data_IF_107147355215
#
_entry.id   IF_107147355215
#
_cell.length_a   1.000
_cell.length_b   1.000
_cell.length_c   1.000
_cell.angle_alpha   90.00
_cell.angle_beta   90.00
_cell.angle_gamma   90.00
#
_symmetry.space_group_name_H-M   'P 1'
#
loop_
_entity.id
_entity.type
_entity.pdbx_description
1 polymer ?
#
# COMPACT_ATOMS: atom_id res chain seq x y z
N UNK A 1 -3.30 -3.21 29.75
CA UNK A 1 -1.66 -3.66 29.32
C UNK A 1 -1.88 -5.31 28.87
N UNK A 2 -2.20 -5.36 27.41
CA UNK A 2 -2.18 -6.85 26.62
C UNK A 2 -0.63 -7.12 26.59
N UNK A 3 -0.46 -8.28 27.51
CA UNK A 3 0.84 -8.81 27.69
C UNK A 3 1.57 -9.15 26.06
N UNK A 4 2.87 -8.90 26.66
CA UNK A 4 3.51 -9.53 24.94
C UNK A 4 3.37 -10.37 24.70
N UNK A 5 3.07 -11.67 25.31
CA UNK A 5 3.15 -12.64 24.88
C UNK A 5 1.67 -12.97 23.70
N UNK A 6 0.94 -12.09 23.74
CA UNK A 6 -0.37 -12.20 22.47
C UNK A 6 -0.62 -11.98 21.36
N UNK A 7 1.23 -11.15 21.39
CA UNK A 7 1.83 -10.97 20.12
C UNK A 7 2.06 -12.01 19.21
N UNK A 8 1.52 -12.66 18.27
CA UNK A 8 2.03 -13.90 17.72
C UNK A 8 1.85 -13.63 16.06
N UNK A 9 0.99 -13.15 15.60
CA UNK A 9 0.51 -12.79 14.24
C UNK A 9 1.83 -12.00 13.19
N UNK A 10 2.12 -11.91 12.14
CA UNK A 10 2.66 -11.36 11.58
C UNK A 10 1.86 -9.44 11.12
N UNK A 11 3.09 -8.60 10.77
CA UNK A 11 1.81 -7.55 10.96
C UNK A 11 1.11 -7.60 9.45
N UNK A 12 0.29 -6.77 9.40
CA UNK A 12 -0.38 -6.40 8.08
C UNK A 12 0.13 -5.87 7.45
N UNK A 13 -0.04 -5.51 6.17
CA UNK A 13 0.21 -4.45 4.99
C UNK A 13 0.16 -2.80 5.40
N UNK A 14 -1.01 -3.01 6.37
CA UNK A 14 -1.40 -1.33 6.53
C UNK A 14 -0.44 -1.01 7.64
N UNK A 15 -0.42 -2.04 9.10
CA UNK A 15 0.59 -1.38 9.95
C UNK A 15 1.93 -1.51 9.51
N UNK A 16 2.56 -2.25 8.63
CA UNK A 16 3.81 -2.08 8.01
C UNK A 16 3.98 -0.70 7.31
N UNK A 17 2.73 0.04 6.29
CA UNK A 17 2.72 1.03 6.28
C UNK A 17 2.85 2.11 7.12
N UNK A 18 2.21 2.28 8.17
CA UNK A 18 2.13 2.92 9.51
C UNK A 18 3.58 2.88 10.14
N UNK A 19 3.78 1.89 10.01
CA UNK A 19 5.19 1.85 10.98
C UNK A 19 6.41 2.80 10.21
N UNK A 20 6.17 2.87 8.35
CA UNK A 20 6.85 3.72 7.89
C UNK A 20 6.80 5.11 7.34
N UNK A 21 5.65 5.26 7.89
CA UNK A 21 5.18 6.81 7.98
C UNK A 21 5.64 7.29 9.17
N UNK A 22 5.87 6.11 10.23
CA UNK A 22 6.06 6.95 11.39
C UNK A 22 7.74 7.19 11.67
N UNK A 23 8.57 6.91 10.48
CA UNK A 23 9.74 6.62 10.33
C UNK A 23 10.72 5.69 11.27
N UNK A 24 9.53 4.56 11.91
CA UNK A 24 9.77 3.41 12.40
C UNK A 24 10.65 2.19 11.18
N UNK A 25 11.76 2.19 11.13
CA UNK A 25 12.23 1.26 10.02
C UNK A 25 13.23 0.46 10.93
N UNK A 26 13.83 -0.96 10.32
CA UNK A 26 14.72 -1.36 10.70
C UNK A 26 16.33 -1.35 10.07
N UNK A 27 16.65 -0.74 11.02
CA UNK A 27 18.05 0.40 11.31
C UNK A 27 19.31 -0.52 11.70
N UNK A 28 20.51 -1.17 10.86
CA UNK A 28 21.36 -1.41 11.66
C UNK A 28 22.76 -0.63 11.32
N UNK A 29 23.15 -0.40 12.65
CA UNK A 29 23.84 0.80 12.74
C UNK A 29 25.16 0.48 12.22
N UNK A 30 25.43 -0.73 12.62
CA UNK A 30 26.57 -2.04 12.21
C UNK A 30 27.07 -1.88 10.93
N UNK A 31 26.04 -2.43 10.11
CA UNK A 31 26.31 -2.01 9.04
C UNK A 31 26.21 -0.45 7.94
N UNK A 32 26.23 0.05 8.90
CA UNK A 32 26.19 2.05 8.30
C UNK A 32 27.33 1.99 8.81
N UNK A 33 27.99 1.88 9.34
CA UNK A 33 29.52 2.01 10.54
C UNK A 33 30.29 1.39 9.68
N UNK A 34 30.24 -0.05 9.27
CA UNK A 34 31.16 -0.93 8.38
C UNK A 34 31.29 -0.14 7.14
N UNK A 35 30.45 0.13 6.57
CA UNK A 35 30.22 0.82 5.21
C UNK A 35 30.90 2.11 4.73
N UNK A 36 30.82 3.09 5.91
CA UNK A 36 31.53 4.20 6.06
C UNK A 36 32.83 4.13 6.58
N UNK A 37 33.02 3.06 7.56
CA UNK A 37 34.72 3.24 8.12
C UNK A 37 35.22 2.36 7.46
N UNK A 38 34.55 1.46 6.91
CA UNK A 38 35.35 -0.04 6.19
C UNK A 38 35.22 0.60 4.68
N UNK A 39 34.47 0.80 4.31
CA UNK A 39 34.66 1.45 2.69
C UNK A 39 35.25 2.52 2.83
N UNK A 40 35.47 3.47 3.56
CA UNK A 40 36.12 4.53 3.68
C UNK A 40 37.74 4.35 3.55
N UNK A 41 37.67 3.40 4.31
CA UNK A 41 39.44 2.70 4.67
C UNK A 41 39.56 1.77 3.21
N UNK A 42 38.92 1.26 2.74
CA UNK A 42 38.96 0.41 1.81
C UNK A 42 39.75 1.28 0.42
N UNK A 43 38.76 2.41 0.49
CA UNK A 43 38.90 3.46 -1.12
C UNK A 43 40.33 4.24 -0.06
N UNK A 44 40.71 4.49 0.77
CA UNK A 44 41.58 4.96 1.35
C UNK A 44 43.06 4.32 0.74
N UNK A 45 42.64 3.12 1.24
CA UNK A 45 43.90 2.05 0.88
C UNK A 45 44.35 1.98 -0.47
N UNK A 46 42.92 1.96 -1.90
CA UNK A 46 43.19 1.89 -3.08
C UNK A 46 43.96 3.43 -3.60
N UNK A 47 43.57 4.53 -2.94
CA UNK A 47 43.93 6.20 -3.41
C UNK A 47 44.94 6.27 -2.99
N UNK A 48 45.71 5.99 -1.80
CA UNK A 48 46.31 6.25 -1.22
C UNK A 48 48.01 5.99 -2.03
N UNK A 49 48.18 4.91 -2.54
CA UNK A 49 49.37 5.07 -3.32
C UNK A 49 49.67 6.07 -4.33
N UNK A 50 48.58 6.14 -4.86
CA UNK A 50 48.44 7.24 -6.36
C UNK A 50 48.61 8.97 -5.74
N UNK A 51 48.08 8.93 -4.44
CA UNK A 51 47.67 10.16 -3.82
C UNK A 51 49.26 10.41 -3.09
N UNK A 52 49.98 9.84 -1.87
CA UNK A 52 51.17 9.19 -1.76
C UNK A 52 52.13 10.09 -2.94
N UNK A 53 52.78 9.51 -3.73
CA UNK A 53 53.27 10.09 -4.98
C UNK A 53 53.29 11.48 -5.42
N UNK A 54 51.85 11.28 -5.47
CA UNK A 54 51.54 12.86 -5.81
C UNK A 54 51.74 14.20 -4.86
N UNK A 55 51.22 13.31 -4.02
CA UNK A 55 51.84 15.03 -2.59
C UNK A 55 53.28 14.68 -2.55
N UNK A 56 54.24 13.43 -2.41
CA UNK A 56 55.72 13.22 -2.66
C UNK A 56 56.06 14.32 -3.29
N UNK A 57 55.98 14.10 -4.53
CA UNK A 57 56.24 15.07 -5.56
C UNK A 57 55.59 16.72 -5.78
N UNK A 58 54.86 17.02 -4.90
CA UNK A 58 53.92 18.26 -4.87
C UNK A 58 54.86 18.87 -3.63
N UNK A 59 55.49 18.03 -2.74
CA UNK A 59 55.94 18.39 -1.73
C UNK A 59 57.98 18.82 -2.35
N UNK A 60 58.67 17.92 -2.89
CA UNK A 60 59.23 18.03 -3.28
C UNK A 60 59.56 18.92 -4.43
N UNK A 61 58.25 19.61 -5.21
CA UNK A 61 58.51 20.45 -5.84
C UNK A 61 58.88 22.32 -5.06
N UNK A 62 57.50 22.05 -3.77
CA UNK A 62 57.61 23.38 -3.32
C UNK A 62 58.78 23.27 -2.53
N UNK A 63 59.37 22.56 -2.16
CA UNK A 63 60.89 22.76 -1.41
C UNK A 63 62.18 22.85 -2.26
N UNK A 64 61.93 23.11 -3.85
CA UNK A 64 62.70 23.63 -4.66
C UNK A 64 62.76 25.57 -4.68
N UNK A 65 63.90 25.60 -4.29
CA UNK A 65 63.66 26.94 -4.69
C UNK A 65 64.90 26.95 -5.45
N UNK A 66 63.68 28.19 -6.67
CA UNK A 66 64.88 28.79 -8.24
C UNK A 66 64.80 30.26 -7.72
N UNK A 67 66.43 30.46 -7.65
CA UNK A 67 66.18 32.25 -7.81
C UNK A 67 65.60 33.30 -8.12
N UNK A 68 65.71 32.58 -9.60
CA UNK A 68 64.60 33.14 -10.63
C UNK A 68 63.01 33.21 -9.92
N UNK A 69 62.64 32.60 -9.21
CA UNK A 69 61.12 32.54 -8.56
C UNK A 69 60.92 32.90 -7.44
N UNK A 70 61.93 33.42 -7.04
CA UNK A 70 61.54 34.68 -5.72
C UNK A 70 61.73 36.00 -6.07
N UNK A 71 61.82 36.06 -7.23
CA UNK A 71 61.86 37.82 -7.83
C UNK A 71 60.42 37.70 -8.07
N UNK A 72 59.80 36.91 -8.32
CA UNK A 72 58.50 36.91 -9.13
C UNK A 72 57.17 36.57 -8.14
N UNK A 73 56.53 37.85 -7.70
CA UNK A 73 55.59 37.17 -6.92
C UNK A 73 54.51 36.25 -7.32
N UNK A 74 53.78 36.65 -8.80
CA UNK A 74 53.00 35.57 -9.91
C UNK A 74 53.10 34.15 -9.53
N UNK A 75 54.80 33.93 -9.50
CA UNK A 75 55.01 32.74 -9.70
C UNK A 75 54.47 32.11 -7.98
N UNK A 76 54.38 32.67 -6.95
CA UNK A 76 54.01 31.80 -5.48
C UNK A 76 52.75 31.80 -5.89
N UNK A 77 51.59 32.43 -6.22
CA UNK A 77 50.41 32.44 -6.43
C UNK A 77 50.54 31.55 -7.25
N UNK A 78 50.50 30.81 -8.50
CA UNK A 78 50.80 29.97 -9.61
C UNK A 78 51.20 28.63 -8.29
N UNK A 79 52.28 28.46 -8.14
CA UNK A 79 52.48 27.90 -7.00
C UNK A 79 51.37 27.19 -6.19
N UNK A 80 50.67 28.30 -5.30
CA UNK A 80 49.84 27.84 -4.24
C UNK A 80 48.11 27.62 -4.87
N UNK A 81 47.99 27.74 -6.18
CA UNK A 81 46.71 27.39 -7.31
C UNK A 81 47.06 25.80 -7.40
N UNK A 82 48.29 25.54 -7.76
CA UNK A 82 48.65 23.98 -8.12
C UNK A 82 48.91 23.41 -7.45
N UNK A 83 48.36 23.55 -5.98
CA UNK A 83 48.54 22.51 -4.42
C UNK A 83 47.52 22.72 -4.19
N UNK A 84 46.75 23.58 -4.32
CA UNK A 84 45.34 23.87 -3.80
C UNK A 84 44.77 22.44 -4.65
N UNK A 85 44.73 23.25 -5.98
CA UNK A 85 44.41 22.09 -7.13
C UNK A 85 45.03 20.81 -6.93
N UNK A 86 45.37 20.29 -6.79
CA UNK A 86 46.25 19.04 -6.44
C UNK A 86 45.56 18.28 -4.87
N UNK A 87 45.39 19.38 -4.27
CA UNK A 87 44.82 18.71 -2.55
C UNK A 87 43.50 18.09 -3.04
N UNK A 88 42.67 19.51 -4.26
CA UNK A 88 41.36 18.70 -4.31
C UNK A 88 40.95 17.83 -4.89
N UNK A 89 42.03 17.77 -6.65
CA UNK A 89 41.96 16.31 -6.63
C UNK A 89 42.78 15.03 -6.12
N UNK A 90 42.71 15.10 -4.96
CA UNK A 90 43.43 13.97 -4.54
C UNK A 90 42.17 13.60 -3.38
N UNK A 91 41.80 14.47 -2.55
CA UNK A 91 40.75 14.92 -1.54
C UNK A 91 38.97 14.74 -1.80
N UNK A 92 39.14 15.57 -2.55
CA UNK A 92 37.43 15.45 -3.37
C UNK A 92 36.82 13.97 -3.96
N UNK A 93 37.52 13.44 -4.38
CA UNK A 93 36.89 12.10 -5.19
C UNK A 93 36.66 11.13 -3.64
N UNK A 94 37.55 11.37 -2.73
CA UNK A 94 38.09 10.49 -1.60
C UNK A 94 36.30 11.03 -0.57
N UNK A 95 36.25 12.29 -0.95
CA UNK A 95 35.16 12.86 0.07
C UNK A 95 34.28 12.32 -0.54
N UNK A 96 33.83 12.21 -1.62
CA UNK A 96 32.90 12.20 -3.04
C UNK A 96 32.53 10.90 -2.72
N UNK A 97 33.02 10.21 -2.48
CA UNK A 97 33.47 8.58 -2.89
C UNK A 97 32.36 8.12 -1.27
N UNK A 98 33.02 8.83 -0.66
CA UNK A 98 32.97 8.34 1.07
C UNK A 98 31.09 8.70 1.54
N UNK A 99 30.97 9.65 0.91
CA UNK A 99 29.43 10.33 0.77
C UNK A 99 28.61 9.36 0.05
N UNK A 100 29.03 9.35 -0.82
CA UNK A 100 27.99 8.65 -2.26
C UNK A 100 28.18 6.71 -0.80
N UNK A 101 29.04 5.95 -0.36
CA UNK A 101 29.11 5.31 0.58
C UNK A 101 27.83 5.12 1.48
N UNK A 102 28.17 6.39 2.06
CA UNK A 102 27.26 6.82 3.41
C UNK A 102 25.52 6.37 2.70
N UNK A 103 25.76 7.41 1.85
CA UNK A 103 24.11 7.12 1.11
C UNK A 103 23.74 6.11 0.68
N UNK A 104 24.58 5.33 0.00
CA UNK A 104 24.07 3.81 -0.48
C UNK A 104 23.76 3.00 0.47
N UNK A 105 24.75 3.05 1.93
CA UNK A 105 24.25 2.44 3.31
C UNK A 105 22.96 2.49 4.08
N UNK A 106 22.82 3.62 3.82
CA UNK A 106 21.52 4.38 4.39
C UNK A 106 20.58 3.57 3.40
N UNK A 107 20.16 3.76 1.97
CA UNK A 107 19.65 2.66 1.10
C UNK A 107 19.32 1.78 1.08
N UNK A 108 20.51 0.78 1.37
CA UNK A 108 21.05 -0.56 1.30
C UNK A 108 20.21 -1.23 2.36
N UNK A 109 20.43 -0.42 3.62
CA UNK A 109 19.88 -1.18 5.02
C UNK A 109 18.60 -1.08 5.12
N UNK A 110 17.38 -0.09 3.71
CA UNK A 110 15.99 0.04 3.50
C UNK A 110 15.58 1.40 4.95
N UNK A 111 16.14 2.15 4.76
CA UNK A 111 16.05 3.20 5.95
C UNK A 111 15.02 4.28 5.54
N UNK A 112 15.14 4.40 4.39
CA UNK A 112 14.40 5.78 3.36
C UNK A 112 13.10 5.97 3.53
N UNK A 113 12.40 6.87 4.41
CA UNK A 113 11.37 7.30 4.53
C UNK A 113 10.91 8.93 4.31
N UNK A 114 11.15 9.10 3.24
CA UNK A 114 10.15 10.74 3.60
C UNK A 114 8.69 10.90 4.64
N UNK A 115 9.19 11.03 6.09
CA UNK A 115 8.10 11.24 6.52
C UNK A 115 8.44 12.66 7.70
N UNK A 116 7.24 13.63 7.58
CA UNK A 116 7.22 15.35 8.00
C UNK A 116 6.83 14.54 9.29
N UNK A 117 6.22 13.65 10.20
CA UNK A 117 6.15 13.42 11.42
C UNK A 117 7.03 12.96 12.26
N UNK A 118 8.53 13.03 12.00
CA UNK A 118 9.55 12.79 13.01
C UNK A 118 10.50 14.51 13.20
N UNK A 119 9.43 15.38 12.01
CA UNK A 119 10.11 16.84 12.32
C UNK A 119 9.34 17.49 13.18
N UNK A 120 8.36 17.04 14.04
CA UNK A 120 8.19 18.08 14.86
C UNK A 120 8.64 17.91 16.37
N UNK A 121 8.57 18.80 17.27
CA UNK A 121 9.31 18.88 18.11
C UNK A 121 8.29 17.68 19.29
N UNK A 122 9.12 16.78 19.56
CA UNK A 122 8.68 15.73 20.69
C UNK A 122 9.35 15.99 22.15
N UNK A 123 8.39 16.55 22.88
CA UNK A 123 8.52 16.69 24.31
C UNK A 123 8.91 15.99 25.41
N UNK A 124 8.47 14.77 24.84
CA UNK A 124 8.36 12.91 25.56
C UNK A 124 9.93 12.64 25.32
N UNK A 125 10.48 13.03 24.62
CA UNK A 125 12.09 12.69 24.18
C UNK A 125 13.07 13.18 25.22
N UNK A 126 12.77 14.55 25.49
CA UNK A 126 13.64 15.40 26.38
C UNK A 126 13.74 14.78 27.98
N UNK A 127 12.48 13.60 28.33
CA UNK A 127 12.25 13.44 29.74
C UNK A 127 12.96 12.58 30.16
N UNK A 128 14.25 13.07 30.98
CA UNK A 128 15.64 12.61 31.66
C UNK A 128 14.80 10.81 32.28
N UNK A 129 13.26 10.69 32.70
CA UNK A 129 13.06 9.65 33.65
C UNK A 129 12.62 8.67 32.79
N UNK A 130 12.25 9.12 31.71
CA UNK A 130 11.55 7.86 30.03
C UNK A 130 13.18 7.35 29.38
N UNK A 131 14.25 8.29 29.46
CA UNK A 131 15.51 7.96 29.17
C UNK A 131 16.29 7.11 29.65
N UNK A 132 16.15 7.46 30.94
CA UNK A 132 16.44 5.94 32.19
C UNK A 132 15.91 4.85 32.09
N UNK A 133 14.82 4.62 31.79
CA UNK A 133 13.80 3.62 31.87
C UNK A 133 14.19 3.22 29.94
N UNK A 134 14.52 4.05 29.25
CA UNK A 134 15.14 3.38 27.81
C UNK A 134 16.41 2.64 27.93
N UNK A 135 17.17 3.53 28.60
CA UNK A 135 18.51 2.96 28.66
C UNK A 135 18.77 1.37 29.45
N UNK A 136 17.51 1.18 30.12
CA UNK A 136 17.94 -0.40 30.75
C UNK A 136 16.68 -1.36 30.20
N UNK A 137 15.96 -1.26 28.77
CA UNK A 137 15.50 -2.00 28.48
C UNK A 137 16.26 -3.55 27.83
N UNK A 138 15.39 -4.16 27.70
CA UNK A 138 16.04 -5.75 27.08
C UNK A 138 16.86 -5.37 26.32
N UNK A 139 16.35 -4.77 24.86
CA UNK A 139 16.85 -4.04 23.37
C UNK A 139 18.21 -3.63 23.51
N UNK A 140 17.95 -2.21 24.59
CA UNK A 140 18.98 -1.81 24.98
C UNK A 140 20.30 -2.33 25.99
N UNK A 141 20.06 -3.43 26.85
CA UNK A 141 21.05 -4.36 27.10
C UNK A 141 21.72 -5.43 26.24
N UNK A 142 21.02 -5.61 25.35
CA UNK A 142 21.70 -6.91 24.13
C UNK A 142 22.29 -5.88 23.31
N UNK A 143 21.88 -4.90 22.55
CA UNK A 143 22.61 -3.74 21.70
C UNK A 143 24.35 -3.60 22.69
N UNK A 144 23.75 -3.40 23.77
CA UNK A 144 25.29 -2.77 24.90
C UNK A 144 26.09 -4.43 24.40
N UNK A 145 25.62 -5.87 25.10
CA UNK A 145 26.44 -6.62 25.44
C UNK A 145 26.65 -6.62 23.74
N UNK A 146 25.66 -6.70 22.78
CA UNK A 146 27.03 -7.12 21.42
C UNK A 146 27.76 -6.69 21.03
N UNK A 147 27.63 -4.92 21.28
CA UNK A 147 29.09 -4.38 21.11
C UNK A 147 30.06 -4.14 22.04
N UNK A 148 29.90 -4.77 23.23
CA UNK A 148 30.71 -5.11 24.48
C UNK A 148 31.70 -6.18 23.91
N UNK A 149 30.94 -7.26 23.17
CA UNK A 149 31.74 -8.52 22.87
C UNK A 149 32.42 -8.26 21.56
N UNK A 150 32.16 -7.07 20.47
CA UNK A 150 32.58 -7.07 19.39
C UNK A 150 33.50 -6.29 19.89
N UNK A 151 33.67 -5.35 20.36
CA UNK A 151 35.08 -4.45 21.31
C UNK A 151 36.04 -5.41 21.86
N UNK A 152 35.48 -6.22 22.53
CA UNK A 152 36.92 -7.42 23.13
C UNK A 152 37.42 -8.43 22.11
N UNK A 153 36.68 -8.77 21.14
CA UNK A 153 37.36 -9.49 19.91
C UNK A 153 37.73 -8.89 18.76
N UNK A 154 37.69 -7.47 18.95
CA UNK A 154 38.49 -6.27 18.05
C UNK A 154 39.63 -6.30 18.59
N UNK A 155 39.63 -5.64 19.77
CA UNK A 155 41.08 -5.40 21.17
C UNK A 155 41.42 -6.75 20.84
N UNK A 156 40.95 -8.33 20.89
CA UNK A 156 42.01 -8.63 21.37
C UNK A 156 42.87 -9.70 19.55
N UNK A 157 41.69 -9.47 18.47
CA UNK A 157 42.49 -9.36 17.56
C UNK A 157 43.47 -8.46 16.96
N UNK A 158 43.00 -7.25 17.52
CA UNK A 158 44.32 -5.92 17.83
C UNK A 158 45.47 -5.88 18.23
N UNK A 159 45.42 -6.60 19.64
CA UNK A 159 46.63 -6.97 20.54
C UNK A 159 47.42 -7.86 19.50
N UNK A 160 46.92 -9.14 19.21
CA UNK A 160 47.40 -10.39 18.60
C UNK A 160 47.79 -10.18 17.54
N UNK A 161 47.70 -9.02 16.59
CA UNK A 161 48.57 -8.54 15.32
C UNK A 161 49.79 -7.70 15.74
N UNK A 162 49.72 -7.23 16.98
CA UNK A 162 50.49 -5.85 17.25
C UNK A 162 51.74 -6.76 18.36
N UNK A 163 51.16 -7.67 18.94
CA UNK A 163 52.02 -8.30 19.57
C UNK A 163 52.99 -9.48 18.81
N UNK A 164 52.55 -10.10 17.60
CA UNK A 164 52.76 -10.64 16.82
C UNK A 164 53.56 -10.19 15.85
N UNK A 165 53.76 -8.33 15.70
CA UNK A 165 54.94 -7.98 14.87
C UNK A 165 55.79 -7.08 15.59
N UNK A 166 55.76 -7.12 17.00
CA UNK A 166 56.27 -6.34 17.33
C UNK A 166 57.97 -6.57 17.57
N UNK A 167 58.47 -7.64 17.15
CA UNK A 167 59.96 -8.38 16.89
C UNK A 167 59.78 -7.48 15.67
N UNK A 168 59.17 -7.29 14.63
CA UNK A 168 59.23 -6.77 13.40
C UNK A 168 59.57 -5.13 13.47
N UNK A 169 58.80 -4.41 14.21
CA UNK A 169 58.70 -3.02 14.62
C UNK A 169 60.48 -2.46 14.88
N UNK A 170 60.98 -3.39 15.94
CA UNK A 170 62.46 -3.15 16.22
C UNK A 170 63.18 -3.14 15.03
N UNK A 171 63.28 -4.29 13.80
CA UNK A 171 63.70 -4.48 12.66
C UNK A 171 63.51 -3.19 11.60
N UNK A 172 62.41 -2.48 11.92
CA UNK A 172 62.38 -0.97 10.94
C UNK A 172 63.11 -0.30 11.02
N UNK A 173 64.12 -0.26 12.23
CA UNK A 173 64.94 0.88 12.84
C UNK A 173 66.59 0.24 11.73
N UNK A 174 66.41 -0.64 11.57
CA UNK A 174 67.75 -1.07 10.87
C UNK A 174 67.44 -0.87 9.42
N UNK A 175 66.46 -1.21 8.82
CA UNK A 175 66.13 -0.93 7.49
C UNK A 175 66.24 0.42 6.74
N UNK A 176 66.65 0.36 5.33
CA UNK A 176 66.65 1.58 4.86
C UNK A 176 65.00 2.49 4.66
N UNK A 177 64.64 3.67 4.59
CA UNK A 177 63.26 4.59 4.58
C UNK A 177 62.11 4.01 3.69
N UNK A 178 62.98 3.57 2.31
CA UNK A 178 62.18 3.44 1.65
C UNK A 178 60.85 1.59 1.44
N UNK A 179 62.13 0.73 2.01
CA UNK A 179 62.04 -0.82 2.75
C UNK A 179 60.90 -0.42 3.67
N UNK A 180 61.48 0.73 4.82
CA UNK A 180 60.38 0.48 6.04
C UNK A 180 58.90 1.23 6.03
N UNK A 181 59.12 2.30 5.02
CA UNK A 181 57.44 2.65 4.58
C UNK A 181 56.94 1.17 3.74
N UNK A 182 57.39 0.37 2.71
CA UNK A 182 56.55 -0.67 2.21
C UNK A 182 56.36 -1.34 3.43
N UNK A 183 57.22 -1.50 4.02
CA UNK A 183 56.75 -2.76 5.22
C UNK A 183 55.32 -2.52 6.40
N UNK A 184 56.20 -1.14 6.76
CA UNK A 184 54.76 -0.62 7.97
C UNK A 184 53.03 -0.10 6.65
N UNK A 185 53.77 0.27 5.20
CA UNK A 185 51.97 0.22 4.63
C UNK A 185 51.39 -1.32 4.71
N UNK A 186 52.34 -2.32 4.78
CA UNK A 186 51.53 -4.10 4.17
C UNK A 186 51.11 -4.21 5.45
N UNK A 187 52.03 -3.80 6.45
CA UNK A 187 51.22 -4.27 8.05
C UNK A 187 49.91 -3.08 8.02
N UNK A 188 49.99 -2.21 8.00
CA UNK A 188 48.86 -1.75 7.75
C UNK A 188 47.82 -1.87 6.76
N UNK A 189 47.65 -2.35 6.01
CA UNK A 189 46.77 -3.13 5.02
C UNK A 189 46.03 -4.27 5.26
N UNK A 190 47.11 -5.22 6.08
CA UNK A 190 46.75 -6.59 6.58
C UNK A 190 45.94 -6.41 7.65
N UNK A 191 47.08 -5.32 8.60
CA UNK A 191 46.02 -5.26 10.26
C UNK A 191 44.50 -4.96 10.12
N UNK A 192 44.43 -3.84 9.13
CA UNK A 192 43.09 -2.63 9.23
C UNK A 192 42.22 -3.93 8.19
N UNK A 193 43.25 -4.69 7.01
CA UNK A 193 42.43 -5.45 6.26
C UNK A 193 41.15 -6.49 7.73
N UNK A 194 42.60 -7.13 7.98
CA UNK A 194 42.11 -8.32 9.30
C UNK A 194 40.63 -7.80 10.02
N UNK A 195 40.87 -6.45 10.91
CA UNK A 195 39.99 -5.60 11.59
C UNK A 195 39.07 -5.47 10.92
N UNK A 196 39.07 -4.95 9.58
CA UNK A 196 37.22 -4.84 8.59
C UNK A 196 36.92 -6.35 8.11
N UNK A 197 37.52 -7.30 8.17
CA UNK A 197 37.39 -8.86 7.89
C UNK A 197 36.59 -9.09 9.17
N UNK A 198 36.81 -8.89 10.47
CA UNK A 198 36.17 -9.44 11.27
C UNK A 198 35.12 -8.28 12.02
N UNK A 199 34.78 -7.25 11.74
CA UNK A 199 33.52 -5.98 11.72
C UNK A 199 32.68 -6.08 10.74
N UNK A 200 33.00 -6.79 9.27
CA UNK A 200 32.36 -7.22 8.58
C UNK A 200 31.32 -8.75 8.33
N UNK A 201 32.32 -9.58 9.63
CA UNK A 201 31.33 -10.84 9.87
C UNK A 201 30.48 -10.52 10.95
N UNK A 202 30.38 -9.73 11.72
CA UNK A 202 29.32 -8.90 12.44
C UNK A 202 28.73 -8.43 12.00
N UNK A 203 28.48 -7.23 11.36
CA UNK A 203 27.89 -6.80 10.46
C UNK A 203 27.11 -8.18 9.65
N UNK A 204 26.92 -8.67 8.95
CA UNK A 204 26.48 -9.72 8.73
C UNK A 204 25.90 -10.86 9.02
N UNK A 205 26.27 -10.72 10.55
CA UNK A 205 25.25 -11.62 11.32
C UNK A 205 24.08 -10.33 11.57
N UNK A 206 24.69 -9.13 12.28
CA UNK A 206 23.84 -8.54 12.58
C UNK A 206 22.38 -7.57 12.24
N UNK A 207 22.79 -7.96 10.54
CA UNK A 207 21.62 -7.51 9.67
C UNK A 207 20.56 -8.21 10.00
N UNK A 208 20.96 -9.14 9.47
CA UNK A 208 19.64 -10.57 9.43
C UNK A 208 18.58 -10.10 10.68
N UNK A 209 19.52 -10.32 12.18
CA UNK A 209 19.28 -10.24 13.23
C UNK A 209 18.14 -8.81 13.60
N UNK A 210 18.66 -7.92 13.17
CA UNK A 210 17.92 -6.72 13.56
C UNK A 210 16.63 -6.69 12.57
N UNK A 211 16.81 -7.26 11.47
CA UNK A 211 15.35 -7.01 10.43
C UNK A 211 14.33 -8.67 11.15
N UNK A 212 14.80 -9.34 11.76
CA UNK A 212 13.93 -10.54 12.63
C UNK A 212 13.42 -9.83 13.75
N UNK A 213 14.14 -9.14 14.44
CA UNK A 213 13.89 -8.13 15.64
C UNK A 213 12.82 -7.60 15.52
N UNK A 214 12.91 -6.24 14.38
CA UNK A 214 12.08 -5.39 14.19
C UNK A 214 10.72 -5.47 13.58
N UNK A 215 10.77 -7.03 12.78
CA UNK A 215 9.83 -8.13 12.35
C UNK A 215 8.96 -8.61 13.76
N UNK A 216 9.62 -8.60 14.64
CA UNK A 216 8.87 -9.36 16.07
C UNK A 216 8.36 -8.27 16.67
N UNK A 217 9.04 -6.98 16.36
CA UNK A 217 8.60 -5.42 16.98
C UNK A 217 7.05 -5.59 16.90
N UNK A 218 6.73 -5.49 15.34
CA UNK A 218 5.79 -5.20 14.53
C UNK A 218 4.50 -6.35 14.91
N UNK A 219 5.18 -7.68 15.42
CA UNK A 219 4.08 -8.56 15.86
C UNK A 219 2.50 -7.84 16.29
N UNK A 220 1.41 -8.78 15.90
CA UNK A 220 0.15 -8.23 15.69
C UNK A 220 -0.91 -9.44 16.78
N UNK A 221 -1.50 -8.84 18.08
CA UNK A 221 -2.34 -9.95 18.21
C UNK A 221 -3.48 -10.69 17.71
N UNK A 222 -3.86 -11.47 17.52
CA UNK A 222 -5.58 -12.07 16.95
C UNK A 222 -6.51 -10.43 16.99
N UNK A 223 -6.80 -10.21 18.66
CA UNK A 223 -7.52 -8.78 18.29
C UNK A 223 -6.66 -7.72 17.78
N UNK A 224 -6.10 -7.53 17.86
CA UNK A 224 -5.50 -6.22 16.75
C UNK A 224 -5.55 -6.19 15.37
N UNK A 225 -5.38 -7.41 15.14
CA UNK A 225 -5.88 -7.83 13.56
C UNK A 225 -7.17 -7.56 13.19
N UNK A 226 -7.92 -7.96 14.12
CA UNK A 226 -9.72 -7.98 13.94
C UNK A 226 -9.95 -6.50 13.96
N UNK A 227 -9.45 -5.95 15.05
CA UNK A 227 -9.91 -4.33 15.13
C UNK A 227 -9.11 -3.80 13.49
N UNK A 228 -7.93 -3.81 13.29
CA UNK A 228 -7.55 -3.09 11.97
C UNK A 228 -8.16 -3.52 10.94
N UNK A 229 -8.77 -4.74 10.70
CA UNK A 229 -10.00 -5.69 9.57
C UNK A 229 -10.93 -4.50 9.88
N UNK A 230 -11.67 -4.22 10.52
CA UNK A 230 -12.71 -3.55 11.48
C UNK A 230 -12.78 -1.95 10.79
N UNK A 231 -10.97 -1.29 11.37
CA UNK A 231 -11.12 -0.05 10.82
C UNK A 231 -11.37 0.35 9.73
N UNK A 232 -10.56 -1.04 8.34
CA UNK A 232 -10.22 -0.87 7.74
C UNK A 232 -11.34 -0.83 6.26
N UNK A 233 -11.90 -2.35 6.60
CA UNK A 233 -13.30 -2.65 5.81
C UNK A 233 -14.35 -2.22 6.36
N UNK A 234 -14.30 -1.60 7.31
CA UNK A 234 -15.78 -1.56 8.51
C UNK A 234 -16.41 -2.47 8.84
N UNK A 235 -17.40 -2.38 9.64
CA UNK A 235 -17.90 -3.82 10.43
C UNK A 235 -19.36 -4.23 10.14
N UNK A 236 -18.67 -5.46 9.38
CA UNK A 236 -19.53 -6.27 9.01
C UNK A 236 -21.10 -6.37 8.74
N UNK A 237 -21.52 -5.94 10.56
CA UNK A 237 -22.69 -5.85 11.17
C UNK A 237 -23.30 -4.56 10.59
N UNK A 238 -22.32 -3.49 10.36
CA UNK A 238 -22.79 -2.24 9.70
C UNK A 238 -23.26 -2.45 8.47
N UNK A 239 -22.13 -3.40 7.89
CA UNK A 239 -22.57 -3.24 5.85
C UNK A 239 -23.78 -4.19 5.85
N UNK A 240 -23.85 -4.85 7.05
CA UNK A 240 -25.21 -6.17 6.55
C UNK A 240 -26.31 -4.98 6.92
N UNK A 241 -26.13 -3.79 7.80
CA UNK A 241 -27.57 -3.15 8.38
C UNK A 241 -27.64 -2.33 7.42
N UNK A 242 -26.48 -1.25 6.86
CA UNK A 242 -27.56 -0.64 5.89
C UNK A 242 -28.00 -1.12 4.52
N UNK A 243 -27.51 -2.36 3.99
CA UNK A 243 -27.88 -3.31 2.74
C UNK A 243 -29.06 -3.34 3.16
N UNK A 244 -29.67 -4.10 4.45
CA UNK A 244 -31.34 -4.33 5.18
C UNK A 244 -32.42 -3.04 4.44
N UNK A 245 -31.69 -1.65 5.14
CA UNK A 245 -32.35 -0.64 5.32
C UNK A 245 -32.66 -0.14 3.91
N UNK A 246 -31.22 -0.58 2.85
CA UNK A 246 -31.70 0.26 2.08
C UNK A 246 -32.45 -0.62 1.05
N UNK A 247 -32.83 -2.02 1.58
CA UNK A 247 -33.72 -3.07 0.62
C UNK A 247 -35.31 -2.38 1.04
N UNK A 248 -35.74 -2.40 2.84
CA UNK A 248 -36.24 -1.89 3.02
C UNK A 248 -37.06 -0.61 2.56
N UNK A 249 -36.55 0.77 2.56
CA UNK A 249 -36.66 1.86 1.50
C UNK A 249 -37.17 1.53 0.39
N UNK A 250 -36.20 0.87 -0.62
CA UNK A 250 -36.82 0.27 -1.95
C UNK A 250 -38.86 -0.18 -1.75
N UNK A 251 -38.36 -1.41 -1.13
CA UNK A 251 -39.42 -1.88 -1.05
C UNK A 251 -40.34 -0.65 -0.20
N UNK A 252 -40.98 0.10 0.31
CA UNK A 252 -41.46 1.36 0.57
C UNK A 252 -41.70 2.21 -0.05
N UNK A 253 -40.65 2.16 -0.96
CA UNK A 253 -40.95 3.44 -1.92
C UNK A 253 -41.70 3.26 -3.54
N UNK A 254 -41.59 1.48 -3.57
CA UNK A 254 -42.52 0.81 -4.65
C UNK A 254 -44.04 0.68 -4.27
N UNK A 255 -44.29 0.45 -2.94
CA UNK A 255 -45.72 0.10 -2.18
C UNK A 255 -46.18 1.79 -2.34
N UNK A 256 -45.64 2.73 -2.27
CA UNK A 256 -46.04 4.25 -1.88
C UNK A 256 -46.43 5.03 -3.59
N UNK A 257 -45.74 4.26 -4.44
CA UNK A 257 -46.04 4.75 -5.99
C UNK A 257 -47.48 3.46 -6.86
N UNK A 258 -47.89 2.81 -6.12
CA UNK A 258 -48.73 2.02 -6.71
C UNK A 258 -49.94 2.80 -6.44
N UNK A 259 -50.45 3.98 -5.55
CA UNK A 259 -51.73 4.74 -6.08
C UNK A 259 -52.01 5.50 -7.41
N UNK A 260 -50.65 5.81 -7.76
CA UNK A 260 -50.58 6.12 -8.87
C UNK A 260 -50.55 5.93 -10.50
N UNK A 261 -50.29 4.23 -10.20
CA UNK A 261 -50.44 3.43 -11.04
C UNK A 261 -51.94 2.89 -11.84
N UNK A 262 -51.98 2.95 -13.18
CA UNK A 262 -53.21 2.79 -14.41
C UNK A 262 -53.18 1.62 -14.37
N UNK A 263 -52.62 0.62 -13.80
CA UNK A 263 -53.12 -0.94 -13.74
C UNK A 263 -51.98 -1.50 -13.11
N UNK A 264 -52.30 -2.96 -12.37
CA UNK A 264 -51.32 -4.04 -11.69
C UNK A 264 -51.68 -5.10 -12.86
N UNK A 265 -50.62 -5.39 -13.12
CA UNK A 265 -50.26 -6.88 -13.68
C UNK A 265 -49.84 -7.89 -12.60
N UNK A 266 -50.21 -9.27 -12.41
CA UNK A 266 -50.25 -10.02 -11.57
C UNK A 266 -50.16 -11.31 -11.69
N UNK A 267 -49.19 -11.97 -11.22
CA UNK A 267 -48.80 -13.79 -11.10
C UNK A 267 -49.91 -13.56 -9.58
N UNK A 268 -51.08 -14.53 -9.58
CA UNK A 268 -51.79 -14.72 -8.33
C UNK A 268 -50.92 -14.95 -7.11
N UNK A 269 -50.01 -15.28 -6.66
CA UNK A 269 -48.91 -15.09 -5.33
C UNK A 269 -47.91 -15.17 -5.59
N UNK A 270 -46.64 -14.51 -7.05
CA UNK A 270 -45.36 -14.66 -6.89
C UNK A 270 -45.23 -13.69 -7.43
N UNK A 271 -45.79 -12.47 -8.11
CA UNK A 271 -45.33 -11.34 -9.08
C UNK A 271 -46.73 -10.01 -9.06
N UNK A 272 -45.86 -8.79 -9.08
CA UNK A 272 -46.97 -7.56 -9.41
C UNK A 272 -45.71 -6.71 -9.75
N UNK A 273 -46.66 -5.95 -10.76
CA UNK A 273 -46.18 -4.92 -11.68
C UNK A 273 -46.93 -3.63 -11.87
N UNK A 274 -46.26 -3.07 -11.38
CA UNK A 274 -47.64 -1.99 -11.72
C UNK A 274 -47.30 -0.53 -12.28
N UNK A 275 -47.46 -0.07 -13.85
CA UNK A 275 -47.41 0.19 -14.59
C UNK A 275 -48.44 1.68 -14.77
N UNK A 276 -47.55 3.06 -15.56
CA UNK A 276 -48.26 4.05 -15.34
C UNK A 276 -48.30 4.33 -16.85
N UNK A 277 -48.70 4.89 -17.10
CA UNK A 277 -48.99 5.46 -18.68
C UNK A 277 -50.34 6.90 -18.63
N UNK A 278 -49.46 7.71 -19.49
CA UNK A 278 -50.04 9.21 -19.30
C UNK A 278 -49.98 9.25 -21.08
N UNK A 279 -51.19 9.87 -22.05
CA UNK A 279 -50.97 9.42 -23.64
C UNK A 279 -50.44 10.81 -23.71
N UNK A 280 -50.60 12.14 -23.10
CA UNK A 280 -50.65 12.96 -23.23
C UNK A 280 -48.98 13.50 -23.09
N UNK A 281 -48.07 13.16 -22.52
CA UNK A 281 -46.73 13.24 -21.68
C UNK A 281 -46.15 11.97 -21.75
N UNK A 282 -46.41 11.01 -21.91
CA UNK A 282 -45.60 9.64 -22.37
C UNK A 282 -45.43 8.72 -23.27
N UNK A 283 -43.68 8.70 -23.85
CA UNK A 283 -43.94 7.92 -24.70
C UNK A 283 -44.05 6.11 -25.17
N UNK A 284 -43.71 5.81 -23.78
CA UNK A 284 -44.15 4.55 -23.32
C UNK A 284 -44.71 4.24 -21.86
N UNK A 285 -45.23 3.25 -21.89
CA UNK A 285 -45.44 2.51 -20.54
C UNK A 285 -44.16 2.67 -19.41
N UNK A 286 -44.75 3.65 -18.73
CA UNK A 286 -43.34 3.30 -17.34
C UNK A 286 -43.66 2.33 -16.07
N UNK A 287 -42.79 1.19 -15.37
CA UNK A 287 -43.60 0.78 -14.09
C UNK A 287 -42.75 1.04 -13.32
N UNK A 288 -43.66 1.26 -12.58
CA UNK A 288 -43.33 2.43 -11.09
C UNK A 288 -43.34 1.82 -9.73
N UNK A 289 -44.07 0.54 -9.88
CA UNK A 289 -44.22 -0.51 -8.56
C UNK A 289 -43.31 -1.78 -9.24
N UNK A 290 -42.62 -2.84 -8.85
CA UNK A 290 -42.62 -3.98 -9.21
C UNK A 290 -41.97 -4.57 -7.13
N UNK A 291 -42.60 -6.34 -7.50
CA UNK A 291 -42.63 -7.23 -6.20
C UNK A 291 -42.64 -8.48 -6.40
N UNK A 292 -42.08 -9.65 -5.49
CA UNK A 292 -42.75 -10.39 -5.88
C UNK A 292 -42.89 -11.17 -4.32
N UNK A 293 -43.50 -12.44 -4.40
CA UNK A 293 -44.11 -12.54 -2.79
C UNK A 293 -44.86 -12.01 -2.42
N UNK A 294 -44.35 -11.78 -0.96
CA UNK A 294 -45.00 -10.82 0.45
C UNK A 294 -45.34 -9.40 -0.27
N UNK A 295 -44.28 -8.78 -1.36
CA UNK A 295 -44.18 -7.67 -1.71
C UNK A 295 -45.21 -7.58 -2.74
N UNK A 296 -45.67 -8.34 -3.15
CA UNK A 296 -46.62 -9.22 -4.36
C UNK A 296 -47.72 -8.66 -3.94
N UNK A 297 -48.32 -9.31 -2.70
CA UNK A 297 -49.31 -9.77 -1.81
C UNK A 297 -49.78 -7.83 -1.64
N UNK A 298 -48.86 -7.01 -0.73
CA UNK A 298 -48.78 -5.81 -1.03
C UNK A 298 -49.02 -4.99 -2.03
N UNK A 299 -48.51 -4.71 -2.93
CA UNK A 299 -48.85 -4.30 -4.01
C UNK A 299 -50.22 -4.34 -4.39
N UNK A 300 -50.64 -5.49 -4.31
CA UNK A 300 -52.46 -5.64 -4.72
C UNK A 300 -53.15 -5.44 -4.05
N UNK A 301 -53.08 -5.30 -2.41
CA UNK A 301 -53.99 -4.96 -1.37
C UNK A 301 -53.88 -3.48 -1.11
N UNK A 302 -52.94 -2.81 -2.02
CA UNK A 302 -52.79 -1.29 -1.69
C UNK A 302 -53.79 -0.85 -2.86
N UNK A 303 -53.62 -1.67 -4.26
CA UNK A 303 -53.83 -1.06 -5.66
C UNK A 303 -55.40 -1.41 -5.28
N UNK A 304 -56.19 -2.44 -4.80
CA UNK A 304 -57.32 -2.50 -4.00
C UNK A 304 -58.10 -1.15 -3.34
N UNK A 305 -57.20 -1.39 -2.79
CA UNK A 305 -57.76 0.09 -1.38
C UNK A 305 -57.82 1.03 -2.45
N UNK A 306 -56.97 1.53 -3.34
CA UNK A 306 -56.89 2.91 -4.05
C UNK A 306 -57.80 2.65 -5.11
N UNK A 307 -58.42 1.45 -5.17
CA UNK A 307 -59.04 1.30 -6.91
C UNK A 307 -58.60 0.92 -8.20
N UNK A 308 -57.09 0.54 -7.77
CA UNK A 308 -56.42 1.27 -8.92
C UNK A 308 -56.98 -0.97 -9.64
N UNK A 309 -57.52 -0.87 -11.29
CA UNK A 309 -57.48 -2.36 -11.84
C UNK A 309 -56.45 -3.47 -11.53
N UNK A 310 -56.52 -4.20 -11.35
CA UNK A 310 -55.45 -5.59 -10.98
C UNK A 310 -56.34 -6.71 -12.25
N UNK A 311 -54.83 -6.81 -12.80
CA UNK A 311 -55.03 -8.33 -14.36
C UNK A 311 -54.87 -8.92 -13.79
N UNK A 312 -55.14 -10.14 -13.92
CA UNK A 312 -54.24 -11.42 -13.68
C UNK A 312 -53.92 -11.87 -14.82
N UNK A 313 -52.41 -11.75 -15.34
CA UNK A 313 -51.40 -12.38 -16.53
C UNK A 313 -50.30 -13.11 -15.99
N UNK A 314 -50.28 -14.17 -15.55
CA UNK A 314 -49.29 -14.95 -15.27
C UNK A 314 -47.55 -14.56 -16.04
N UNK A 315 -48.19 -14.46 -17.34
CA UNK A 315 -47.35 -14.68 -18.28
C UNK A 315 -46.57 -13.12 -18.45
N UNK A 316 -47.24 -12.23 -18.31
CA UNK A 316 -46.63 -10.96 -18.78
C UNK A 316 -46.28 -10.67 -17.41
N UNK A 317 -46.81 -10.64 -15.99
CA UNK A 317 -46.27 -10.02 -14.94
C UNK A 317 -45.18 -10.70 -14.53
N UNK A 318 -44.79 -12.59 -15.20
CA UNK A 318 -43.15 -12.29 -15.12
C UNK A 318 -42.33 -11.70 -15.84
N UNK A 319 -42.63 -12.03 -17.39
CA UNK A 319 -41.97 -10.80 -18.44
C UNK A 319 -41.38 -9.81 -17.86
N UNK A 320 -42.58 -8.86 -16.98
CA UNK A 320 -42.47 -7.27 -16.90
C UNK A 320 -41.63 -7.07 -15.31
N UNK A 321 -41.70 -8.74 -14.62
CA UNK A 321 -41.09 -8.04 -13.39
C UNK A 321 -39.57 -8.54 -14.09
N UNK A 322 -38.84 -10.02 -14.84
CA UNK A 322 -37.60 -9.95 -15.23
C UNK A 322 -37.02 -8.80 -15.62
N UNK A 323 -37.70 -8.19 -16.69
CA UNK A 323 -36.89 -7.21 -18.29
C UNK A 323 -37.23 -6.12 -18.23
N UNK A 324 -38.24 -5.53 -17.04
CA UNK A 324 -38.52 -3.91 -16.87
C UNK A 324 -37.86 -3.72 -15.89
N UNK A 325 -37.10 -2.59 -15.68
CA UNK A 325 -36.75 -2.00 -14.74
C UNK A 325 -37.63 -1.11 -13.80
N UNK A 326 -37.83 -0.68 -12.20
CA UNK A 326 -38.25 0.25 -11.68
C UNK A 326 -37.68 1.95 -12.58
N UNK A 327 -38.79 2.39 -12.07
CA UNK A 327 -39.03 4.01 -12.77
C UNK A 327 -38.77 4.00 -14.34
N UNK A 328 -38.54 2.71 -15.25
CA UNK A 328 -38.07 3.18 -16.46
C UNK A 328 -39.22 2.47 -17.78
N UNK A 329 -38.86 2.89 -18.66
CA UNK A 329 -40.20 2.58 -19.70
C UNK A 329 -40.02 1.04 -20.24
N UNK A 330 -41.12 0.68 -20.79
CA UNK A 330 -40.98 -1.08 -20.96
C UNK A 330 -40.48 -1.36 -21.82
N UNK A 331 -39.80 -2.55 -21.87
CA UNK A 331 -38.80 -2.98 -23.26
C UNK A 331 -39.90 -3.06 -24.46
N UNK A 332 -39.72 -2.46 -25.49
CA UNK A 332 -40.07 -2.74 -27.10
C UNK A 332 -41.12 -3.50 -26.93
N UNK A 333 -40.55 -4.97 -26.99
CA UNK A 333 -41.32 -6.31 -26.85
C UNK A 333 -42.56 -6.85 -26.40
N UNK A 334 -42.75 -5.83 -25.33
CA UNK A 334 -43.88 -6.01 -24.15
C UNK A 334 -45.07 -4.66 -24.48
N UNK A 335 -44.79 -4.10 -25.54
CA UNK A 335 -45.20 -2.86 -25.95
C UNK A 335 -46.90 -3.62 -26.19
N UNK A 336 -46.73 -4.39 -27.18
CA UNK A 336 -48.40 -4.72 -27.45
C UNK A 336 -49.23 -5.43 -26.93
N UNK A 337 -48.66 -5.97 -25.71
CA UNK A 337 -49.29 -7.09 -24.46
C UNK A 337 -49.46 -5.82 -23.57
N UNK A 338 -48.95 -5.54 -23.25
CA UNK A 338 -48.87 -3.88 -22.32
C UNK A 338 -50.54 -3.12 -22.90
N UNK A 339 -50.26 -2.33 -24.04
CA UNK A 339 -51.43 -1.82 -24.97
C UNK A 339 -52.35 -2.68 -24.96
N UNK A 340 -52.32 -3.89 -25.45
CA UNK A 340 -54.04 -4.72 -25.20
C UNK A 340 -54.68 -4.63 -23.60
N UNK A 341 -53.27 -4.91 -22.77
CA UNK A 341 -54.31 -4.75 -21.14
C UNK A 341 -54.68 -3.06 -20.89
N UNK A 342 -53.67 -2.51 -21.48
CA UNK A 342 -54.53 -1.02 -21.17
C UNK A 342 -55.66 -0.48 -21.88
N UNK A 343 -55.38 -0.67 -23.13
CA UNK A 343 -56.78 -0.69 -23.67
C UNK A 343 -58.21 -0.83 -22.90
N UNK A 344 -58.09 -2.62 -22.45
CA UNK A 344 -59.06 -3.12 -21.69
C UNK A 344 -59.48 -2.39 -20.50
N UNK A 345 -58.36 -2.13 -19.80
CA UNK A 345 -58.86 -0.90 -18.68
C UNK A 345 -59.12 0.12 -19.09
N UNK A 346 -58.87 0.90 -19.98
CA UNK A 346 -59.80 1.93 -20.20
C UNK A 346 -60.96 2.18 -20.87
N UNK A 347 -61.38 1.02 -21.45
CA UNK A 347 -62.90 0.61 -21.88
C UNK A 347 -63.53 0.21 -21.00
N UNK A 348 -63.03 -0.45 -19.75
CA UNK A 348 -63.86 -1.02 -18.46
C UNK A 348 -64.01 0.22 -17.40
N UNK A 349 -62.80 1.67 -17.37
CA UNK A 349 -63.06 2.68 -16.88
C UNK A 349 -64.15 3.69 -17.23
N UNK A 350 -64.09 3.11 -18.72
CA UNK A 350 -65.51 4.31 -19.49
C UNK A 350 -66.79 3.72 -19.73
N UNK A 351 -66.64 2.49 -19.42
CA UNK A 351 -68.22 1.41 -19.30
C UNK A 351 -68.56 2.02 -17.11
N UNK A 352 -67.72 1.98 -16.48
CA UNK A 352 -68.32 2.13 -15.17
C UNK A 352 -68.39 3.42 -15.06
N UNK A 353 -68.08 4.40 -15.50
CA UNK A 353 -68.66 5.90 -15.92
C UNK A 353 -69.18 5.85 -16.78
N UNK A 354 -69.97 5.24 -17.32
CA UNK A 354 -71.42 5.73 -18.26
C UNK A 354 -71.24 5.82 -19.52
N UNK A 355 -69.88 5.87 -19.90
CA UNK A 355 -69.51 6.21 -21.39
C UNK A 355 -68.87 5.33 -22.22
N UNK A 356 -69.80 4.14 -22.06
CA UNK A 356 -69.32 2.86 -23.46
C UNK A 356 -69.70 1.86 -23.34
N UNK A 357 -69.59 0.49 -23.81
CA UNK A 357 -70.53 -0.45 -23.52
C UNK A 357 -69.57 -1.37 -22.58
N UNK A 358 -69.78 -2.20 -22.21
CA UNK A 358 -69.02 -2.94 -20.89
C UNK A 358 -68.13 -3.83 -21.48
N UNK A 359 -66.67 -3.72 -21.51
CA UNK A 359 -66.21 -4.65 -22.21
C UNK A 359 -66.12 -6.07 -22.01
N UNK A 360 -66.19 -7.15 -23.33
CA UNK A 360 -65.97 -8.76 -23.14
C UNK A 360 -65.23 -9.01 -21.75
N UNK A 361 -64.55 -10.04 -22.12
CA UNK A 361 -63.84 -11.03 -21.41
C UNK A 361 -62.13 -10.67 -21.30
N UNK A 362 -61.92 -10.22 -20.30
CA UNK A 362 -60.22 -10.05 -20.08
C UNK A 362 -59.62 -10.97 -21.30
N UNK A 363 -58.65 -9.74 -21.85
CA UNK A 363 -57.95 -9.77 -22.90
C UNK A 363 -56.35 -11.40 -22.35
N UNK A 364 -56.18 -12.19 -23.13
CA UNK A 364 -54.78 -12.72 -22.68
C UNK A 364 -53.93 -12.39 -23.52
N UNK A 365 -53.00 -11.43 -23.15
CA UNK A 365 -52.28 -11.00 -23.58
C UNK A 365 -50.85 -11.53 -24.47
N UNK A 366 -50.92 -11.44 -25.62
CA UNK A 366 -49.86 -11.90 -26.40
C UNK A 366 -48.37 -11.13 -25.86
N UNK A 367 -47.89 -12.16 -25.13
CA UNK A 367 -46.13 -11.87 -24.43
C UNK A 367 -45.15 -12.95 -25.69
N UNK A 368 -44.72 -12.39 -26.12
CA UNK A 368 -43.46 -13.65 -26.92
C UNK A 368 -42.28 -14.33 -25.49
N UNK A 369 -42.66 -15.86 -26.45
CA UNK A 369 -42.49 -16.70 -25.42
C UNK A 369 -41.03 -16.53 -25.33
N UNK A 370 -40.37 -16.11 -25.81
CA UNK A 370 -38.73 -16.03 -25.12
C UNK A 370 -38.68 -15.05 -24.00
N UNK A 371 -39.26 -14.09 -23.98
CA UNK A 371 -39.12 -13.32 -22.58
C UNK A 371 -40.32 -13.66 -21.44
N UNK A 372 -40.37 -14.98 -21.33
CA UNK A 372 -41.00 -15.77 -19.86
C UNK A 372 -39.53 -16.78 -19.58
N UNK A 373 -39.82 -16.14 -18.29
CA UNK A 373 -38.48 -16.92 -17.61
C UNK A 373 -38.82 -18.25 -17.30
N UNK A 374 -39.89 -18.73 -17.33
CA UNK A 374 -40.50 -20.01 -17.74
C UNK A 374 -40.30 -20.87 -18.63
N UNK A 375 -40.22 -20.35 -19.98
CA UNK A 375 -40.42 -20.75 -21.20
C UNK A 375 -39.12 -21.69 -21.54
N UNK A 376 -39.53 -22.99 -21.67
CA UNK A 376 -38.01 -24.05 -21.85
C UNK A 376 -38.04 -23.86 -23.48
N UNK A 377 -36.91 -23.72 -23.96
CA UNK A 377 -37.22 -24.03 -25.72
C UNK A 377 -37.86 -25.19 -26.11
N UNK A 378 -38.47 -25.58 -26.88
CA UNK A 378 -38.72 -26.92 -27.24
C UNK A 378 -37.21 -27.49 -28.08
N UNK A 379 -36.89 -29.05 -27.66
CA UNK A 379 -35.82 -29.39 -28.55
C UNK A 379 -35.94 -28.84 -30.20
N UNK A 380 -35.02 -28.37 -30.53
CA UNK A 380 -35.03 -27.70 -32.12
C UNK A 380 -34.37 -29.09 -33.01
N UNK A 381 -35.73 -29.14 -33.96
CA UNK A 381 -36.03 -30.71 -34.65
C UNK A 381 -34.93 -30.09 -36.06
N UNK A 382 -34.15 -31.13 -36.23
CA UNK A 382 -32.78 -30.19 -37.24
C UNK A 382 -33.20 -29.71 -38.52
N UNK A 383 -32.24 -28.42 -38.82
CA UNK A 383 -32.23 -28.33 -39.97
C UNK A 383 -30.48 -29.64 -40.61
N UNK A 384 -30.98 -30.64 -40.82
CA UNK A 384 -29.86 -31.27 -41.97
C UNK A 384 -30.52 -31.01 -43.06
N UNK A 385 -29.58 -29.94 -44.39
CA UNK A 385 -29.26 -29.96 -45.66
C UNK A 385 -27.96 -30.03 -45.79
#
# INVERSE_FOLDING_TARGET
MSSSQDKNLPATAHRLKKAREEGQLPRSKELSNLAVLGGGAVLLMLLLPMGFSRLQAALASQLRFDHGALLQPQLLVERLHDSLGLGLVVFLPLGVATLALAVFAAFASGSWTLTTHTMAPDLTRLSPLAGLGRLFSKQQLFETAKLAVMTVIVGFVGWKFLSSHIAGFASLLLQPLEGGLGQLAQWMRTGVGILLGVVTLFALIDFPMQKFLHAQRLRMSREEVKQEHKQNEGDPHVKGQRRRRQRELAHRMSIGAVPKADLVVMNPTHYAVAIQYDDATMSAPRVIAKGADLLALRIRDVAKDHKVPVLQSPMLARALYAHAELDQEIPSALYTAVAQVLAYVYQLKAALAGRGAMPGAAPDPQVPPELDPHWKQPPTRGAAE
#
